data_IF_089377954704
#
_entry.id   IF_089377954704
#
_cell.length_a   1.000
_cell.length_b   1.000
_cell.length_c   1.000
_cell.angle_alpha   90.00
_cell.angle_beta   90.00
_cell.angle_gamma   90.00
#
_symmetry.space_group_name_H-M   'P 1'
#
loop_
_entity.id
_entity.type
_entity.pdbx_description
1 polymer ?
#
# COMPACT_ATOMS: atom_id res chain seq x y z
N UNK A 1 -5.87 -3.98 73.07
CA UNK A 1 -5.57 -4.12 71.91
C UNK A 1 -4.13 -4.88 71.44
N UNK A 2 -3.84 -6.22 71.21
CA UNK A 2 -2.84 -7.09 70.72
C UNK A 2 -1.79 -6.01 70.10
N UNK A 3 -0.41 -6.06 70.45
CA UNK A 3 0.49 -5.40 69.65
C UNK A 3 0.58 -6.10 68.11
N UNK A 4 0.09 -7.25 67.78
CA UNK A 4 -0.36 -7.94 66.64
C UNK A 4 -1.11 -6.40 65.74
N UNK A 5 -2.59 -6.65 66.24
CA UNK A 5 -3.08 -5.48 66.03
C UNK A 5 -2.74 -4.14 65.16
N UNK A 6 -1.66 -3.77 65.84
CA UNK A 6 -1.47 -2.48 65.88
C UNK A 6 -0.42 -2.55 64.71
N UNK A 7 0.47 -3.51 64.92
CA UNK A 7 1.26 -3.77 63.47
C UNK A 7 0.65 -3.94 62.40
N UNK A 8 -0.41 -4.64 62.12
CA UNK A 8 -1.53 -4.86 61.40
C UNK A 8 -2.02 -3.45 60.64
N UNK A 9 -2.53 -2.54 61.63
CA UNK A 9 -3.28 -1.51 61.19
C UNK A 9 -1.94 -0.32 60.69
N UNK A 10 -0.73 -0.46 61.18
CA UNK A 10 0.32 0.05 60.70
C UNK A 10 0.94 0.36 59.31
N UNK A 11 0.75 -1.23 59.28
CA UNK A 11 0.99 -2.15 57.80
C UNK A 11 0.36 -1.09 56.60
N UNK A 12 -1.21 -1.75 56.74
CA UNK A 12 -2.31 -1.28 55.96
C UNK A 12 -2.52 0.09 56.28
N UNK A 13 -2.52 1.22 56.60
CA UNK A 13 -2.32 2.29 56.57
C UNK A 13 -0.76 2.83 56.05
N UNK A 14 0.26 2.33 56.26
CA UNK A 14 1.52 2.93 55.05
C UNK A 14 1.10 1.87 53.90
N UNK A 15 0.38 0.95 53.64
CA UNK A 15 -0.01 0.54 52.16
C UNK A 15 -1.03 1.75 51.42
N UNK A 16 -2.10 1.95 52.22
CA UNK A 16 -3.00 2.78 51.53
C UNK A 16 -2.47 4.57 50.98
N UNK A 17 -1.62 4.97 52.04
CA UNK A 17 -0.91 5.70 51.97
C UNK A 17 0.09 5.60 51.05
N UNK A 18 0.65 4.76 50.68
CA UNK A 18 1.42 4.25 49.01
C UNK A 18 0.83 4.70 48.13
N UNK A 19 -0.30 3.69 47.91
CA UNK A 19 -0.92 3.59 46.73
C UNK A 19 -1.97 5.28 46.40
N UNK A 20 -2.61 5.95 47.25
CA UNK A 20 -2.89 7.52 47.10
C UNK A 20 -1.99 8.09 47.02
N UNK A 21 -0.36 8.02 47.17
CA UNK A 21 0.97 8.81 46.93
C UNK A 21 0.72 8.59 45.22
N UNK A 22 0.81 7.09 44.94
CA UNK A 22 0.79 6.60 43.28
C UNK A 22 -0.27 7.29 42.20
N UNK A 23 -1.41 7.14 43.55
CA UNK A 23 -2.45 7.21 42.16
C UNK A 23 -2.63 9.11 41.66
N UNK A 24 -1.83 10.00 42.83
CA UNK A 24 -1.94 11.04 42.84
C UNK A 24 -0.83 11.67 41.87
N UNK A 25 0.00 10.84 41.89
CA UNK A 25 1.05 11.30 40.84
C UNK A 25 1.03 10.59 39.54
N UNK A 26 0.31 9.39 39.39
CA UNK A 26 0.29 9.32 37.79
C UNK A 26 -0.88 9.60 37.22
N UNK A 27 -2.35 9.69 37.65
CA UNK A 27 -3.14 11.04 37.58
C UNK A 27 -2.80 12.13 37.01
N UNK A 28 -1.82 12.88 38.12
CA UNK A 28 -1.07 14.13 37.59
C UNK A 28 -0.04 14.20 36.54
N UNK A 29 0.31 13.17 36.27
CA UNK A 29 1.28 12.97 35.45
C UNK A 29 0.70 13.32 33.88
N UNK A 30 -0.36 11.92 33.69
CA UNK A 30 -0.84 12.04 32.83
C UNK A 30 -1.80 13.25 32.06
N UNK A 31 -2.50 14.02 33.26
CA UNK A 31 -2.97 15.38 32.73
C UNK A 31 -1.87 15.93 31.85
N UNK A 32 -0.54 16.28 32.78
CA UNK A 32 0.03 17.10 32.52
C UNK A 32 1.07 16.48 30.69
N UNK A 33 0.55 15.31 30.60
CA UNK A 33 1.39 14.71 29.48
C UNK A 33 0.43 15.50 28.39
N UNK A 34 -1.37 14.99 28.76
CA UNK A 34 -2.50 15.55 27.88
C UNK A 34 -2.31 16.75 27.37
N UNK A 35 -2.02 17.56 28.23
CA UNK A 35 -1.98 19.14 28.01
C UNK A 35 -0.90 19.48 27.27
N UNK A 36 0.40 18.71 27.47
CA UNK A 36 1.46 18.72 26.78
C UNK A 36 1.21 18.59 25.08
N UNK A 37 0.88 17.54 24.81
CA UNK A 37 0.17 16.74 23.66
C UNK A 37 -0.48 17.72 22.42
N UNK A 38 -1.86 18.20 23.76
CA UNK A 38 -2.48 19.09 23.12
C UNK A 38 -2.30 20.32 22.45
N UNK A 39 -1.67 21.17 23.61
CA UNK A 39 -1.42 22.70 23.37
C UNK A 39 0.38 22.65 23.05
N UNK A 40 1.04 22.03 22.73
CA UNK A 40 2.83 22.17 22.08
C UNK A 40 2.61 21.72 20.94
N UNK A 41 3.22 23.01 20.27
CA UNK A 41 4.05 23.13 19.12
C UNK A 41 5.27 22.78 18.93
N UNK A 42 5.88 22.48 20.05
CA UNK A 42 7.50 21.86 20.29
C UNK A 42 7.87 20.61 19.83
N UNK A 43 8.15 19.54 18.77
CA UNK A 43 7.88 18.58 18.18
C UNK A 43 8.97 17.59 19.40
N UNK A 44 9.92 18.14 19.48
CA UNK A 44 10.67 17.93 20.60
C UNK A 44 10.41 17.19 22.11
N UNK A 45 9.38 18.19 22.55
CA UNK A 45 8.47 17.95 23.87
C UNK A 45 7.16 17.13 23.59
N UNK A 46 6.44 17.65 22.25
CA UNK A 46 5.67 15.78 21.46
C UNK A 46 6.37 15.02 22.04
N UNK A 47 7.51 14.46 20.92
CA UNK A 47 8.24 13.28 20.96
C UNK A 47 8.64 12.73 22.59
N UNK A 48 9.09 13.60 23.41
CA UNK A 48 9.10 13.16 25.03
C UNK A 48 7.79 12.52 25.61
N UNK A 49 6.64 13.32 25.23
CA UNK A 49 5.22 13.09 25.92
C UNK A 49 4.69 11.80 25.39
N UNK A 50 4.57 11.70 24.41
CA UNK A 50 4.43 10.73 23.29
C UNK A 50 5.40 9.22 23.79
N UNK A 51 6.74 9.05 24.19
CA UNK A 51 7.41 8.46 24.40
C UNK A 51 7.37 8.18 25.92
N UNK A 52 7.27 9.07 26.61
CA UNK A 52 6.99 8.66 28.18
C UNK A 52 5.58 8.10 28.24
N UNK A 53 4.62 8.61 27.74
CA UNK A 53 3.36 8.02 27.58
C UNK A 53 3.18 6.48 27.38
N UNK A 54 3.76 6.29 26.14
CA UNK A 54 3.50 4.64 25.52
C UNK A 54 4.14 4.10 26.74
N UNK A 55 5.64 4.73 27.51
CA UNK A 55 6.48 3.74 28.35
C UNK A 55 5.51 3.42 29.97
N UNK A 56 4.76 4.64 30.07
CA UNK A 56 4.13 4.31 31.23
C UNK A 56 2.96 4.00 31.58
N UNK A 57 1.98 4.31 30.39
CA UNK A 57 0.54 4.24 30.31
C UNK A 57 0.25 2.84 31.67
N UNK A 58 0.20 2.03 31.35
CA UNK A 58 -0.01 0.63 32.56
C UNK A 58 0.19 1.43 33.92
N UNK A 59 1.07 2.04 34.10
CA UNK A 59 1.35 2.35 35.28
C UNK A 59 0.36 3.48 35.72
N UNK A 60 -0.08 4.23 34.54
CA UNK A 60 -1.14 5.45 34.65
C UNK A 60 -2.63 4.16 34.62
N UNK A 61 -2.53 3.50 33.86
CA UNK A 61 -4.06 2.33 34.13
C UNK A 61 -4.17 1.94 35.43
N UNK A 62 -3.22 1.14 36.24
CA UNK A 62 -3.30 0.54 37.46
C UNK A 62 -3.07 1.71 38.48
N UNK A 63 -3.12 3.08 38.22
CA UNK A 63 -3.15 4.07 39.17
C UNK A 63 -4.55 4.65 38.79
N UNK A 64 -5.61 4.10 38.06
CA UNK A 64 -6.99 4.64 38.04
C UNK A 64 -7.32 5.82 36.76
N UNK A 65 -6.23 5.76 36.39
CA UNK A 65 -6.54 6.99 34.76
C UNK A 65 -6.91 5.58 33.91
N UNK A 66 -8.42 6.20 33.41
CA UNK A 66 -9.05 5.63 31.90
C UNK A 66 -8.30 4.96 31.02
N UNK A 67 -8.51 4.06 30.69
CA UNK A 67 -8.04 3.65 29.74
C UNK A 67 -8.25 3.92 28.17
N UNK A 68 -9.20 4.10 27.79
CA UNK A 68 -9.56 5.08 27.16
C UNK A 68 -9.22 6.20 26.57
N UNK A 69 -9.26 7.08 27.64
CA UNK A 69 -8.35 7.94 27.96
C UNK A 69 -6.86 8.18 27.09
N UNK A 70 -6.45 7.31 28.00
CA UNK A 70 -4.77 7.16 28.06
C UNK A 70 -4.96 6.94 26.06
N UNK A 71 -5.54 5.90 25.45
CA UNK A 71 -5.54 5.49 24.30
C UNK A 71 -5.89 6.44 23.13
N UNK A 72 -6.56 7.57 23.86
CA UNK A 72 -7.01 8.54 22.76
C UNK A 72 -6.10 9.81 22.61
N UNK A 73 -5.12 9.57 23.75
CA UNK A 73 -3.78 10.53 23.92
C UNK A 73 -2.61 10.11 23.52
N UNK A 74 -2.34 8.56 23.15
CA UNK A 74 -1.43 7.60 22.88
C UNK A 74 -0.78 8.49 21.16
N UNK A 75 0.35 8.13 20.82
CA UNK A 75 0.67 8.18 19.00
C UNK A 75 0.03 7.37 18.84
N UNK A 76 -0.56 7.50 17.87
CA UNK A 76 -0.94 6.02 16.83
C UNK A 76 -0.36 4.82 16.62
N UNK A 77 1.26 5.31 16.49
CA UNK A 77 2.16 4.08 15.94
C UNK A 77 2.60 3.57 17.52
N UNK A 78 2.11 4.50 18.22
CA UNK A 78 3.00 3.82 20.02
C UNK A 78 1.64 2.43 20.09
N UNK A 79 -0.02 2.95 19.78
CA UNK A 79 -0.64 1.76 20.08
C UNK A 79 -0.71 0.44 18.72
N UNK A 80 -0.34 0.79 17.81
CA UNK A 80 -0.02 -0.23 16.65
C UNK A 80 1.31 -1.01 17.47
N UNK A 81 1.95 -0.27 17.88
CA UNK A 81 3.33 -1.35 18.52
C UNK A 81 3.12 -1.74 19.74
N UNK A 82 2.03 -1.45 20.14
CA UNK A 82 1.23 -2.00 21.93
C UNK A 82 0.48 -2.59 22.02
N UNK A 83 -0.73 -2.84 20.60
CA UNK A 83 -1.93 -3.60 20.20
C UNK A 83 -1.98 -4.23 21.60
N UNK A 84 -1.52 -5.38 21.32
CA UNK A 84 -2.14 -6.51 22.48
C UNK A 84 -2.38 -6.43 23.67
N UNK A 85 -1.24 -5.86 24.15
CA UNK A 85 -0.52 -5.34 25.57
C UNK A 85 -2.36 -4.44 26.04
N UNK A 86 -2.22 -3.14 25.03
CA UNK A 86 -3.75 -2.38 25.55
C UNK A 86 -4.69 -3.27 24.90
N UNK A 87 -4.94 -4.30 24.53
CA UNK A 87 -6.10 -5.02 24.18
C UNK A 87 -6.37 -6.22 25.17
N UNK A 88 -5.33 -6.69 26.05
CA UNK A 88 -5.35 -7.38 27.16
C UNK A 88 -5.52 -6.51 28.48
N UNK A 89 -4.92 -5.21 28.56
CA UNK A 89 -5.43 -4.69 29.40
C UNK A 89 -7.30 -3.90 29.67
N UNK A 90 -7.76 -4.65 28.15
CA UNK A 90 -9.46 -4.34 27.98
C UNK A 90 -9.69 -3.11 27.29
N UNK A 91 -8.99 -2.77 26.27
CA UNK A 91 -9.10 -1.51 25.41
C UNK A 91 -9.47 -1.94 24.33
N UNK A 92 -10.54 -1.13 23.96
CA UNK A 92 -11.59 -1.65 22.90
C UNK A 92 -10.71 -0.51 21.46
N UNK A 93 -9.45 -1.31 20.92
CA UNK A 93 -9.26 -1.35 19.66
C UNK A 93 -9.67 -1.69 18.33
N UNK A 94 -9.93 -0.72 17.43
CA UNK A 94 -9.94 -0.70 15.93
C UNK A 94 -8.65 -0.30 15.08
N UNK A 95 -8.17 -1.60 14.64
CA UNK A 95 -6.31 -1.21 14.31
C UNK A 95 -6.99 -0.41 12.78
N UNK A 96 -8.24 -0.28 12.05
CA UNK A 96 -8.39 0.35 10.70
C UNK A 96 -8.22 1.83 11.14
N UNK A 97 -8.97 2.08 12.41
CA UNK A 97 -9.19 3.41 12.85
C UNK A 97 -7.95 4.48 13.28
N UNK A 98 -6.75 3.19 13.93
CA UNK A 98 -6.17 3.92 14.39
C UNK A 98 -5.03 4.06 13.28
N UNK A 99 -4.86 3.51 12.23
CA UNK A 99 -3.86 3.38 11.32
C UNK A 99 -4.57 4.53 10.51
N UNK A 100 -5.45 5.46 9.98
CA UNK A 100 -6.05 6.45 9.30
C UNK A 100 -5.79 7.36 10.54
N UNK A 101 -5.57 7.73 11.96
CA UNK A 101 -5.30 8.97 12.63
C UNK A 101 -3.80 8.72 12.71
N UNK A 102 -3.26 8.13 11.82
CA UNK A 102 -1.28 8.44 11.39
C UNK A 102 -0.98 9.62 10.94
N UNK A 103 -0.40 10.74 11.53
CA UNK A 103 -0.17 12.20 10.49
C UNK A 103 0.97 11.71 9.90
N UNK A 104 0.89 12.16 8.52
CA UNK A 104 1.62 12.49 7.52
C UNK A 104 2.28 11.22 6.52
N UNK A 105 1.23 10.01 6.42
CA UNK A 105 1.29 9.65 5.88
C UNK A 105 1.95 7.71 5.88
N UNK A 106 1.38 6.78 5.50
CA UNK A 106 1.68 5.49 6.01
C UNK A 106 3.14 4.73 5.83
N UNK A 107 3.74 5.58 4.99
CA UNK A 107 5.23 5.29 4.84
C UNK A 107 6.28 5.00 6.08
N UNK A 108 6.31 5.16 6.91
CA UNK A 108 6.53 4.89 8.68
C UNK A 108 6.13 3.47 8.83
N UNK A 109 5.14 2.46 8.62
CA UNK A 109 4.36 1.98 9.26
C UNK A 109 4.66 0.49 8.54
N UNK A 110 5.30 -0.45 8.88
CA UNK A 110 5.43 -1.89 9.13
C UNK A 110 4.03 -2.40 8.43
N UNK A 111 3.72 -2.71 7.17
CA UNK A 111 2.42 -3.46 6.37
C UNK A 111 2.43 -4.84 7.28
N UNK A 112 3.68 -5.93 7.19
CA UNK A 112 3.65 -7.09 8.16
C UNK A 112 3.07 -6.95 9.24
N UNK A 113 3.22 -5.42 10.35
CA UNK A 113 2.66 -5.65 11.70
C UNK A 113 1.01 -5.44 11.47
N UNK A 114 0.55 -4.44 10.52
CA UNK A 114 -0.71 -4.26 10.22
C UNK A 114 -1.47 -5.41 9.78
N UNK A 115 -1.06 -6.27 9.06
CA UNK A 115 -1.73 -7.50 8.66
C UNK A 115 -1.83 -8.47 9.94
N UNK A 116 -1.00 -8.96 10.51
CA UNK A 116 -0.67 -9.26 11.63
C UNK A 116 -1.89 -9.48 12.84
N UNK A 117 -2.13 -7.77 12.82
CA UNK A 117 -3.17 -7.32 13.27
C UNK A 117 -4.11 -7.15 12.83
N UNK A 118 -4.61 -7.75 11.56
CA UNK A 118 -6.22 -8.23 11.07
C UNK A 118 -6.56 -6.71 10.69
N UNK A 119 -5.76 -5.83 10.00
CA UNK A 119 -5.99 -4.40 9.23
C UNK A 119 -6.63 -5.18 7.93
N UNK A 120 -7.51 -3.95 7.65
CA UNK A 120 -8.06 -4.05 6.18
C UNK A 120 -7.15 -3.60 5.04
N UNK A 121 -6.03 -4.29 4.92
CA UNK A 121 -4.70 -3.75 3.88
C UNK A 121 -5.24 -3.43 2.52
N UNK A 122 -6.72 -4.01 2.49
CA UNK A 122 -7.00 -3.47 0.77
C UNK A 122 -7.18 -1.79 1.05
N UNK A 123 -8.00 -0.92 2.38
CA UNK A 123 -8.64 0.17 2.82
C UNK A 123 -7.10 0.76 3.15
N UNK A 124 -6.27 0.28 3.28
CA UNK A 124 -5.21 0.96 3.72
C UNK A 124 -4.42 1.48 2.36
N UNK A 125 -3.94 0.41 1.40
CA UNK A 125 -3.15 0.54 0.51
C UNK A 125 -4.28 1.67 -0.45
N UNK A 126 -5.86 1.93 -0.45
CA UNK A 126 -6.64 2.71 -1.68
C UNK A 126 -5.88 4.05 -1.08
N UNK A 127 -6.06 4.04 0.18
CA UNK A 127 -5.80 5.55 0.78
C UNK A 127 -4.12 5.95 1.04
N UNK A 128 -3.47 5.37 0.75
CA UNK A 128 -1.91 5.67 0.81
C UNK A 128 -1.19 5.86 -0.22
N UNK A 129 -0.91 6.91 -1.16
CA UNK A 129 -0.40 7.39 -2.30
C UNK A 129 1.22 6.70 -2.16
N UNK A 130 1.70 6.28 -0.92
CA UNK A 130 3.48 6.12 -0.42
C UNK A 130 3.46 4.25 -0.86
N UNK A 131 1.71 3.93 -1.85
CA UNK A 131 1.83 2.32 -1.23
C UNK A 131 1.77 2.14 -3.24
N UNK A 132 2.26 3.16 -3.60
CA UNK A 132 2.51 2.87 -5.01
C UNK A 132 4.07 2.10 -5.62
N UNK A 133 3.76 0.82 -5.99
CA UNK A 133 4.85 -0.29 -6.03
C UNK A 133 5.55 0.36 -7.73
N UNK A 134 6.77 0.61 -7.28
CA UNK A 134 7.43 0.69 -8.07
C UNK A 134 8.42 -0.26 -8.62
N UNK A 135 8.28 -1.72 -8.47
CA UNK A 135 9.28 -2.74 -8.98
C UNK A 135 7.85 -4.04 -8.44
N UNK A 136 8.54 -5.40 -9.20
CA UNK A 136 7.87 -5.97 -8.70
C UNK A 136 8.41 -6.84 -7.37
N UNK A 137 9.22 -6.69 -6.95
CA UNK A 137 9.19 -6.92 -5.60
C UNK A 137 8.48 -6.22 -4.54
N UNK A 138 8.48 -5.17 -4.55
CA UNK A 138 6.83 -4.71 -3.93
C UNK A 138 5.99 -4.42 -4.70
N UNK A 139 5.41 -5.29 -5.14
CA UNK A 139 4.69 -5.94 -5.75
C UNK A 139 4.41 -7.06 -4.93
N UNK A 140 4.99 -8.07 -5.00
CA UNK A 140 5.04 -9.33 -4.06
C UNK A 140 4.60 -9.07 -2.59
N UNK A 141 5.49 -7.70 -2.09
CA UNK A 141 5.56 -7.60 -0.74
C UNK A 141 4.32 -6.74 -0.31
N UNK A 142 3.51 -6.39 -0.73
CA UNK A 142 1.85 -5.99 -0.58
C UNK A 142 0.97 -7.12 -0.69
N UNK A 143 1.33 -8.32 -1.72
CA UNK A 143 0.14 -8.92 -1.46
C UNK A 143 0.88 -10.11 -0.16
N UNK A 144 2.08 -10.62 0.16
CA UNK A 144 2.33 -11.18 1.22
C UNK A 144 1.76 -10.79 2.20
N UNK A 145 1.77 -9.28 2.34
CA UNK A 145 1.34 -8.41 3.46
C UNK A 145 0.05 -8.17 3.61
N UNK A 146 -1.30 -9.16 2.58
CA UNK A 146 -2.61 -9.22 2.68
C UNK A 146 -3.19 -7.73 1.82
N UNK A 147 -2.60 -7.38 1.22
CA UNK A 147 -3.39 -6.45 0.06
C UNK A 147 -3.74 -7.74 -0.93
N UNK A 148 -4.98 -7.16 -1.45
CA UNK A 148 -5.83 -8.18 -2.65
C UNK A 148 -4.67 -7.89 -3.97
N UNK A 149 -5.03 -9.30 -4.77
CA UNK A 149 -4.51 -9.20 -6.06
C UNK A 149 -5.03 -7.84 -7.33
N UNK A 150 -6.27 -7.76 -6.62
CA UNK A 150 -7.11 -6.74 -7.45
C UNK A 150 -6.19 -5.17 -7.36
N UNK A 151 -6.48 -4.74 -5.97
CA UNK A 151 -6.15 -3.55 -5.59
C UNK A 151 -4.40 -3.40 -5.78
N UNK A 152 -3.62 -4.42 -5.92
CA UNK A 152 -2.15 -4.40 -6.12
C UNK A 152 -2.27 -4.61 -7.55
N UNK A 153 -3.11 -5.25 -8.33
CA UNK A 153 -3.11 -4.37 -9.12
C UNK A 153 -3.17 -3.29 -10.29
N UNK A 154 -4.63 -2.58 -9.37
CA UNK A 154 -4.33 -1.23 -9.82
C UNK A 154 -3.41 -0.21 -9.07
N UNK A 155 -3.11 -0.57 -8.10
CA UNK A 155 -2.03 0.44 -7.59
C UNK A 155 -0.71 0.21 -9.12
N UNK A 156 -0.54 -0.85 -9.36
CA UNK A 156 0.79 -1.17 -10.12
C UNK A 156 0.41 -0.92 -11.50
N UNK A 157 -0.23 0.24 -11.76
CA UNK A 157 -0.70 0.93 -13.24
C UNK A 157 0.27 1.66 -13.17
N UNK A 158 1.27 2.67 -12.56
CA UNK A 158 2.49 3.42 -13.17
C UNK A 158 3.02 2.75 -13.54
N UNK A 159 3.69 1.61 -12.41
CA UNK A 159 4.67 0.48 -12.83
C UNK A 159 4.56 -0.24 -13.45
N UNK A 160 3.09 -0.72 -14.45
CA UNK A 160 3.01 -1.24 -15.84
C UNK A 160 2.86 -0.55 -16.81
N UNK A 161 2.35 0.83 -16.70
CA UNK A 161 2.38 1.55 -17.70
C UNK A 161 3.82 2.32 -18.31
N UNK A 162 4.74 2.23 -16.97
CA UNK A 162 6.39 2.40 -17.70
C UNK A 162 7.11 1.28 -17.92
N UNK A 163 6.54 0.05 -18.03
CA UNK A 163 7.18 -1.14 -18.23
C UNK A 163 7.19 -1.39 -19.93
N UNK A 164 5.97 -0.15 -20.34
CA UNK A 164 6.00 -0.28 -21.96
C UNK A 164 6.89 -0.57 -22.87
N UNK A 165 8.16 -0.08 -22.26
CA UNK A 165 9.66 0.27 -22.92
C UNK A 165 9.66 -1.15 -22.94
N UNK A 166 9.55 -2.11 -22.25
CA UNK A 166 10.24 -3.47 -22.02
C UNK A 166 9.11 -4.29 -22.18
N UNK A 167 8.56 -5.03 -23.72
CA UNK A 167 7.70 -5.82 -23.73
C UNK A 167 7.87 -7.19 -22.79
N UNK A 168 8.94 -8.17 -22.41
CA UNK A 168 9.78 -9.18 -21.72
C UNK A 168 8.89 -8.73 -20.36
N UNK A 169 9.24 -7.65 -19.70
CA UNK A 169 9.30 -7.38 -18.18
C UNK A 169 7.65 -6.98 -18.10
N UNK A 170 6.81 -6.35 -19.12
CA UNK A 170 5.56 -5.73 -18.75
C UNK A 170 4.37 -7.15 -18.73
N UNK A 171 5.18 -8.19 -20.46
CA UNK A 171 4.77 -9.51 -19.99
C UNK A 171 4.22 -10.06 -18.23
N UNK A 172 5.28 -10.25 -17.90
CA UNK A 172 5.97 -11.17 -17.11
C UNK A 172 5.36 -10.58 -15.80
N UNK A 173 5.19 -9.52 -15.43
CA UNK A 173 4.22 -7.96 -14.75
C UNK A 173 2.65 -8.76 -14.73
N UNK A 174 2.23 -8.59 -15.69
CA UNK A 174 0.60 -8.99 -16.57
C UNK A 174 0.19 -10.39 -16.62
N UNK A 175 1.69 -10.98 -16.52
CA UNK A 175 1.26 -12.43 -16.54
C UNK A 175 1.13 -13.68 -15.09
N UNK A 176 1.63 -12.28 -14.28
CA UNK A 176 1.85 -12.27 -12.98
C UNK A 176 0.50 -12.67 -12.20
N UNK A 177 -0.39 -10.87 -12.82
CA UNK A 177 -1.47 -10.42 -12.03
C UNK A 177 -2.51 -11.61 -12.62
N UNK A 178 -2.32 -11.92 -13.81
CA UNK A 178 -3.24 -13.01 -14.68
C UNK A 178 -3.90 -14.58 -13.95
N UNK A 179 -2.52 -15.35 -13.25
CA UNK A 179 -1.89 -15.99 -12.98
C UNK A 179 -2.57 -16.59 -11.31
N UNK A 180 -2.52 -14.93 -11.04
CA UNK A 180 -3.09 -14.88 -9.54
C UNK A 180 -4.25 -14.37 -9.36
N UNK A 181 -5.36 -14.94 -10.78
CA UNK A 181 -7.06 -14.40 -10.89
C UNK A 181 -7.36 -13.05 -11.53
N UNK A 182 -6.57 -12.44 -11.90
CA UNK A 182 -6.77 -10.68 -12.73
C UNK A 182 -7.27 -11.42 -14.01
N UNK A 183 -8.71 -10.74 -13.94
CA UNK A 183 -9.27 -11.11 -15.45
C UNK A 183 -8.43 -10.83 -17.00
N UNK A 184 -8.67 -11.56 -17.53
CA UNK A 184 -7.71 -10.91 -18.78
C UNK A 184 -8.30 -9.75 -19.81
N UNK A 185 -9.04 -9.04 -19.39
CA UNK A 185 -10.57 -8.15 -19.67
C UNK A 185 -9.74 -6.67 -18.97
N UNK A 186 -9.22 -6.87 -17.57
CA UNK A 186 -8.60 -6.05 -17.20
C UNK A 186 -7.21 -5.75 -17.83
N UNK A 187 -6.53 -6.79 -17.66
CA UNK A 187 -5.36 -6.92 -18.25
C UNK A 187 -5.36 -6.35 -20.03
N UNK A 188 -6.07 -6.54 -20.73
CA UNK A 188 -6.55 -5.88 -21.93
C UNK A 188 -6.52 -4.16 -21.82
N UNK A 189 -7.74 -3.55 -20.90
CA UNK A 189 -7.66 -2.88 -20.29
C UNK A 189 -6.70 -1.52 -20.21
N UNK A 190 -5.60 -2.24 -19.72
CA UNK A 190 -4.58 -1.85 -19.38
C UNK A 190 -3.51 -1.33 -20.11
N UNK A 191 -3.18 -2.59 -20.96
CA UNK A 191 -2.84 -2.78 -22.65
C UNK A 191 -3.28 -1.05 -23.58
N UNK A 192 -4.18 -1.22 -23.35
CA UNK A 192 -5.40 -0.10 -24.41
C UNK A 192 -5.10 1.43 -24.01
N UNK A 193 -4.31 1.18 -22.41
CA UNK A 193 -3.97 2.05 -21.94
C UNK A 193 -2.75 2.85 -22.19
N UNK A 194 -1.52 1.82 -22.44
CA UNK A 194 -0.37 2.00 -23.16
C UNK A 194 -0.59 2.37 -24.40
N UNK A 195 -1.45 1.58 -25.51
CA UNK A 195 -1.00 1.58 -26.81
C UNK A 195 -2.52 2.42 -27.05
N UNK A 196 -2.96 3.37 -27.06
CA UNK A 196 -4.36 4.75 -27.75
C UNK A 196 -4.51 4.23 -29.08
N UNK A 197 -6.01 3.12 -28.82
CA UNK A 197 -6.69 3.27 -29.84
C UNK A 197 -6.34 4.46 -31.17
N UNK A 198 -6.15 5.59 -30.60
CA UNK A 198 -5.43 7.03 -31.36
C UNK A 198 -4.18 7.42 -31.18
N UNK A 199 -3.17 7.42 -32.26
CA UNK A 199 -1.97 7.28 -32.18
C UNK A 199 -1.88 9.25 -32.12
N UNK A 200 -1.56 10.16 -30.79
CA UNK A 200 -2.16 11.05 -30.68
C UNK A 200 -0.34 11.96 -30.73
N UNK A 201 0.90 11.53 -29.92
CA UNK A 201 2.25 11.60 -29.85
C UNK A 201 3.69 11.17 -30.22
N UNK A 202 3.96 11.36 -31.08
CA UNK A 202 5.31 11.46 -31.66
C UNK A 202 6.55 10.45 -30.77
N UNK A 203 6.42 10.97 -29.46
CA UNK A 203 7.31 11.06 -28.63
C UNK A 203 7.66 9.54 -27.78
N UNK A 204 6.23 9.15 -28.11
CA UNK A 204 6.15 7.78 -27.73
C UNK A 204 5.87 6.55 -28.64
N UNK A 205 6.23 6.93 -29.90
CA UNK A 205 5.63 6.16 -31.10
C UNK A 205 7.10 5.10 -30.88
N UNK A 206 8.38 5.10 -30.75
CA UNK A 206 9.04 4.27 -30.85
C UNK A 206 9.14 2.93 -29.86
N UNK A 207 8.86 2.74 -28.74
CA UNK A 207 8.68 1.95 -27.35
C UNK A 207 7.10 1.15 -28.01
N UNK A 208 6.34 2.29 -28.57
CA UNK A 208 4.84 1.41 -28.68
C UNK A 208 5.09 0.52 -30.01
N UNK A 209 6.07 0.92 -30.66
CA UNK A 209 6.62 0.06 -32.36
C UNK A 209 6.79 -1.08 -31.66
N UNK A 210 7.89 -1.23 -30.29
CA UNK A 210 8.35 -2.49 -30.04
C UNK A 210 7.68 -3.14 -29.50
N UNK A 211 6.74 -2.70 -28.10
CA UNK A 211 5.21 -3.25 -27.89
C UNK A 211 4.70 -3.83 -28.82
N UNK A 212 3.84 -3.29 -29.99
CA UNK A 212 2.91 -3.93 -31.09
C UNK A 212 3.82 -5.09 -31.66
N UNK A 213 5.06 -4.69 -32.29
CA UNK A 213 5.89 -6.16 -32.89
C UNK A 213 6.22 -7.01 -31.80
N UNK A 214 6.24 -7.14 -30.68
CA UNK A 214 6.15 -7.84 -29.27
C UNK A 214 5.12 -8.82 -29.66
N UNK A 215 3.50 -7.74 -29.84
CA UNK A 215 2.28 -8.83 -29.89
C UNK A 215 2.18 -9.36 -30.93
N UNK A 216 2.33 -8.92 -32.11
CA UNK A 216 1.87 -9.42 -33.47
C UNK A 216 3.18 -10.39 -33.98
N UNK A 217 4.13 -10.20 -33.88
CA UNK A 217 5.61 -11.21 -34.34
C UNK A 217 6.03 -11.87 -33.43
N UNK A 218 5.45 -11.96 -31.98
CA UNK A 218 6.55 -12.45 -31.23
C UNK A 218 6.50 -14.20 -31.48
N UNK A 219 7.12 -14.72 -31.47
CA UNK A 219 7.64 -16.36 -32.17
C UNK A 219 6.94 -17.24 -30.98
N UNK A 220 6.88 -16.63 -30.26
CA UNK A 220 6.45 -17.28 -28.90
C UNK A 220 5.07 -17.67 -28.58
N UNK A 221 3.97 -16.78 -29.13
CA UNK A 221 2.77 -16.72 -29.17
C UNK A 221 2.09 -16.36 -27.70
N UNK A 222 2.60 -15.70 -26.93
CA UNK A 222 2.60 -15.61 -25.54
C UNK A 222 1.55 -15.05 -24.97
N UNK A 223 1.42 -13.66 -25.67
CA UNK A 223 0.37 -12.85 -25.43
C UNK A 223 -1.25 -13.35 -25.18
N UNK A 224 -1.63 -14.03 -26.12
CA UNK A 224 -2.72 -14.60 -26.37
C UNK A 224 -3.25 -15.61 -24.92
N UNK A 225 -2.38 -16.14 -23.75
CA UNK A 225 -1.98 -16.28 -22.60
C UNK A 225 -2.50 -15.67 -21.88
N UNK A 226 -2.34 -14.70 -22.07
CA UNK A 226 -3.34 -13.95 -20.72
C UNK A 226 -4.11 -12.98 -21.65
N UNK A 227 -4.80 -12.84 -22.74
CA UNK A 227 -5.88 -12.94 -23.50
C UNK A 227 -6.01 -11.74 -24.19
N UNK A 228 -4.02 -11.23 -24.40
CA UNK A 228 -3.96 -10.40 -25.47
C UNK A 228 -4.19 -11.09 -27.12
N UNK A 229 -4.85 -10.19 -27.72
CA UNK A 229 -4.74 -11.45 -29.25
C UNK A 229 -4.34 -10.42 -30.33
N UNK A 230 -3.30 -10.53 -30.82
CA UNK A 230 -2.66 -10.04 -31.62
C UNK A 230 -3.55 -9.42 -32.96
N UNK A 231 -4.14 -10.08 -33.23
CA UNK A 231 -5.60 -9.28 -34.11
C UNK A 231 -5.84 -8.05 -34.02
N UNK A 232 -5.98 -7.62 -32.19
CA UNK A 232 -6.69 -6.52 -31.75
C UNK A 232 -5.64 -5.51 -32.12
N UNK A 233 -4.58 -5.50 -32.31
CA UNK A 233 -3.35 -4.95 -32.61
C UNK A 233 -2.52 -4.37 -34.12
N UNK A 234 -3.31 -5.14 -34.95
CA UNK A 234 -2.83 -5.03 -36.57
C UNK A 234 -2.89 -3.76 -36.95
N UNK A 235 -4.21 -3.05 -36.61
CA UNK A 235 -4.36 -1.87 -37.46
C UNK A 235 -3.36 -0.62 -36.48
N UNK A 236 -2.90 -0.64 -35.16
CA UNK A 236 -1.49 -0.01 -35.33
C UNK A 236 -0.25 -0.35 -35.78
N UNK A 237 -0.01 -1.31 -36.28
CA UNK A 237 1.09 -2.06 -36.36
C UNK A 237 1.61 -1.74 -37.68
N UNK A 238 0.00 -1.60 -39.04
CA UNK A 238 0.17 -1.33 -40.32
C UNK A 238 0.27 -0.05 -40.06
N UNK A 239 0.14 0.49 -39.20
CA UNK A 239 0.04 1.86 -39.26
C UNK A 239 1.37 2.58 -38.95
N UNK A 240 2.26 1.52 -38.03
CA UNK A 240 3.64 1.75 -37.73
C UNK A 240 4.79 1.23 -39.00
N UNK A 241 4.15 0.18 -39.41
CA UNK A 241 5.14 -0.50 -40.32
C UNK A 241 4.29 -0.48 -41.64
N UNK A 242 3.54 0.49 -42.26
CA UNK A 242 3.53 1.03 -43.48
C UNK A 242 4.36 0.68 -44.83
N UNK A 243 5.48 0.92 -44.77
CA UNK A 243 6.18 0.60 -45.68
C UNK A 243 6.32 -0.86 -46.07
N UNK A 244 6.81 -1.47 -44.76
CA UNK A 244 6.95 -3.13 -44.32
C UNK A 244 5.32 -3.79 -45.12
N UNK A 245 4.46 -3.17 -44.04
CA UNK A 245 3.00 -3.70 -44.76
C UNK A 245 2.53 -3.73 -46.59
N UNK A 246 3.20 -2.73 -46.77
CA UNK A 246 3.25 -1.98 -48.38
C UNK A 246 4.19 -3.11 -49.18
N UNK A 247 5.49 -3.55 -48.80
CA UNK A 247 6.29 -4.53 -49.26
C UNK A 247 7.14 -3.79 -50.07
N UNK A 248 7.41 -2.16 -49.39
CA UNK A 248 7.96 -1.02 -50.12
C UNK A 248 9.92 -1.31 -49.76
N UNK A 249 10.50 -1.90 -50.34
CA UNK A 249 12.10 -2.13 -50.19
C UNK A 249 12.45 -0.95 -50.64
N UNK A 250 13.93 -0.74 -50.89
CA UNK A 250 14.37 0.24 -51.61
C UNK A 250 14.57 -0.33 -52.92
N UNK A 251 14.94 -1.56 -52.87
CA UNK A 251 14.75 -2.06 -54.22
C UNK A 251 13.83 -2.63 -55.10
N UNK A 252 12.70 -2.29 -54.34
CA UNK A 252 11.13 -3.19 -54.91
C UNK A 252 10.17 -1.99 -55.53
N UNK A 253 10.09 -2.20 -56.92
CA UNK A 253 8.45 -1.35 -57.41
C UNK A 253 7.53 -2.25 -56.69
N UNK A 254 6.36 -1.59 -57.28
CA UNK A 254 4.93 -1.63 -56.73
C UNK A 254 4.29 -2.79 -57.07
N UNK A 255 4.63 -3.91 -57.90
CA UNK A 255 4.60 -4.86 -57.92
C UNK A 255 4.41 -5.87 -57.07
N UNK A 256 5.27 -5.51 -56.08
CA UNK A 256 5.28 -6.48 -54.40
C UNK A 256 3.87 -6.48 -53.80
N UNK A 257 3.35 -4.96 -53.77
CA UNK A 257 2.00 -4.92 -52.94
C UNK A 257 0.77 -6.05 -52.75
N UNK A 258 0.38 -6.13 -51.68
CA UNK A 258 -0.43 -6.71 -51.47
C UNK A 258 -1.48 -7.28 -52.31
N UNK A 259 -1.94 -8.39 -52.76
CA UNK A 259 -2.74 -8.36 -53.77
C UNK A 259 -3.85 -8.13 -53.64
N UNK A 260 -4.40 -7.45 -52.58
CA UNK A 260 -5.57 -6.72 -52.04
C UNK A 260 -5.15 -6.14 -50.55
N UNK A 261 -5.81 -4.49 -50.79
CA UNK A 261 -5.55 -3.82 -50.17
C UNK A 261 -6.75 -2.85 -49.52
N UNK A 262 -7.45 -3.38 -48.79
CA UNK A 262 -8.99 -2.76 -48.36
C UNK A 262 -8.76 -1.38 -47.61
N UNK A 263 -9.52 -0.78 -48.21
CA UNK A 263 -9.78 0.86 -47.08
C UNK A 263 -9.85 0.62 -46.13
N UNK A 264 -10.21 -0.54 -45.18
CA UNK A 264 -10.70 -0.99 -43.47
C UNK A 264 -10.01 -1.03 -43.14
N UNK A 265 -8.49 -1.06 -43.91
CA UNK A 265 -7.15 -1.42 -43.45
C UNK A 265 -6.55 -0.25 -42.88
N UNK A 266 -7.05 0.68 -43.18
CA UNK A 266 -6.96 2.24 -42.67
C UNK A 266 -7.74 2.61 -42.00
#
# INVERSE_FOLDING_TARGET
MNIINKLHILKDTASLTYEKLSQNFWCGTFQALQKCIQESEDEKKLSSAYSFLAKHWPKMHEAGVDLEEIVQVLHPLDIIEQFEALQDAGAHLDIDQIVRSIPGGHGKIDLHRLHSLGADMDLIAIHDDSLEPCSFDEINDLIINGVSIQVTFDLSESLILGSAEYPDTLFKILYFFYSNGIDSWKIREMINKIIPVKFIDESSLLYIADLIDDIIEDPSNRWPVIGIKPKEYSKPWIYLHCDDYLGIKPEKTLANLPKAISIRDF
#
